data_IF_700833004449
#
_entry.id   IF_700833004449
#
_cell.length_a   1.000
_cell.length_b   1.000
_cell.length_c   1.000
_cell.angle_alpha   90.00
_cell.angle_beta   90.00
_cell.angle_gamma   90.00
#
_symmetry.space_group_name_H-M   'P 1'
#
loop_
_entity.id
_entity.type
_entity.pdbx_description
1 polymer ?
#
# COMPACT_ATOMS: atom_id res chain seq x y z
N UNK A 1 0.52 52.01 14.77
CA UNK A 1 1.27 50.40 15.29
C UNK A 1 1.19 50.13 14.05
N UNK A 2 2.99 50.16 13.95
CA UNK A 2 3.16 49.42 12.36
C UNK A 2 3.61 48.33 12.71
N UNK A 3 3.26 47.52 11.52
CA UNK A 3 4.30 46.49 10.66
C UNK A 3 5.25 45.85 10.89
N UNK A 4 5.58 44.55 10.82
CA UNK A 4 6.08 43.80 10.11
C UNK A 4 7.22 43.05 10.67
N UNK A 5 7.92 41.47 10.14
CA UNK A 5 8.95 40.72 10.07
C UNK A 5 10.13 41.29 9.77
N UNK A 6 11.57 40.75 10.25
CA UNK A 6 12.62 40.30 9.58
C UNK A 6 13.47 39.83 10.69
N UNK A 7 13.65 38.77 9.88
CA UNK A 7 15.11 37.95 10.47
C UNK A 7 16.25 38.63 9.32
N UNK A 8 16.99 38.59 9.85
CA UNK A 8 18.13 37.53 9.38
C UNK A 8 19.89 37.77 10.29
N UNK A 9 20.52 36.61 10.48
CA UNK A 9 21.92 36.58 10.66
C UNK A 9 22.27 36.29 11.80
N UNK A 10 23.35 35.47 11.61
CA UNK A 10 24.26 34.81 12.68
C UNK A 10 25.76 35.79 13.28
N UNK A 11 26.54 35.39 14.14
CA UNK A 11 27.74 35.54 13.93
C UNK A 11 28.78 34.26 14.48
N UNK A 12 29.73 34.71 13.79
CA UNK A 12 31.25 34.00 14.50
C UNK A 12 31.98 34.21 15.45
N UNK A 13 33.25 33.74 15.60
CA UNK A 13 33.91 33.91 16.45
C UNK A 13 33.98 32.93 17.68
N UNK A 14 34.91 31.99 18.10
CA UNK A 14 36.74 31.48 17.97
C UNK A 14 36.90 32.64 19.60
N UNK A 15 37.33 31.90 20.47
CA UNK A 15 38.93 31.19 20.39
C UNK A 15 39.19 31.38 21.99
N UNK A 16 39.66 29.79 23.05
CA UNK A 16 40.94 29.74 22.44
C UNK A 16 41.02 28.21 23.62
N UNK A 17 42.24 27.41 22.98
CA UNK A 17 43.71 26.76 23.71
C UNK A 17 43.25 25.79 24.79
N UNK A 18 44.06 25.18 25.07
CA UNK A 18 45.06 23.98 24.48
C UNK A 18 45.70 23.00 24.56
N UNK A 19 46.41 21.95 24.42
CA UNK A 19 47.16 20.90 24.57
C UNK A 19 47.20 19.67 23.76
N UNK A 20 47.39 19.23 22.78
CA UNK A 20 48.52 18.80 22.58
C UNK A 20 49.64 17.79 22.31
N UNK A 21 49.59 17.54 21.09
CA UNK A 21 50.83 16.80 20.27
C UNK A 21 50.55 14.94 20.60
N UNK A 22 51.05 13.54 20.02
CA UNK A 22 51.54 14.06 18.69
C UNK A 22 51.42 12.81 18.22
N UNK A 23 50.77 12.14 16.70
CA UNK A 23 51.21 10.91 16.10
C UNK A 23 52.40 10.38 15.48
N UNK A 24 52.23 8.92 15.28
CA UNK A 24 53.93 8.73 15.00
C UNK A 24 53.49 8.40 13.59
N UNK A 25 54.89 8.46 12.37
CA UNK A 25 55.07 8.00 11.38
C UNK A 25 55.57 6.86 11.21
N UNK A 26 55.20 5.56 10.57
CA UNK A 26 55.80 4.44 9.97
C UNK A 26 57.39 4.21 9.61
N UNK A 27 58.36 3.75 10.09
CA UNK A 27 59.19 3.67 9.23
C UNK A 27 59.92 2.37 9.23
N UNK A 28 60.63 1.80 8.38
CA UNK A 28 60.63 0.18 7.78
C UNK A 28 61.52 -0.59 8.52
N UNK A 29 61.40 -1.95 8.45
CA UNK A 29 62.19 -3.05 9.06
C UNK A 29 61.78 -4.24 8.35
N UNK A 30 62.85 -4.52 7.73
CA UNK A 30 62.80 -6.40 6.93
C UNK A 30 63.64 -7.40 7.44
N UNK A 31 63.36 -8.59 7.11
CA UNK A 31 62.48 -9.72 7.90
C UNK A 31 63.75 -10.85 8.80
N UNK A 32 63.35 -11.57 9.32
CA UNK A 32 63.82 -13.13 9.69
C UNK A 32 63.14 -13.96 10.04
N UNK A 33 63.38 -14.80 9.28
CA UNK A 33 61.95 -15.93 8.49
C UNK A 33 61.53 -16.87 10.56
N UNK A 34 60.12 -17.31 9.92
CA UNK A 34 60.12 -18.66 9.85
C UNK A 34 58.45 -19.18 9.93
N UNK A 35 58.46 -19.72 8.18
CA UNK A 35 56.70 -19.99 8.33
C UNK A 35 56.59 -21.49 8.91
N UNK A 36 55.69 -22.18 9.00
CA UNK A 36 54.94 -23.07 8.19
C UNK A 36 53.56 -22.49 7.96
N UNK A 37 53.32 -22.94 6.56
CA UNK A 37 52.28 -24.07 6.37
C UNK A 37 50.78 -23.19 6.15
N UNK A 38 50.26 -22.36 5.14
CA UNK A 38 48.69 -22.22 4.60
C UNK A 38 48.19 -23.37 4.16
N UNK A 39 46.81 -23.82 3.61
CA UNK A 39 46.68 -23.13 2.38
C UNK A 39 44.86 -22.30 3.15
N UNK A 40 43.69 -21.62 1.86
CA UNK A 40 44.41 -20.87 0.74
C UNK A 40 43.33 -20.04 1.11
N UNK A 41 43.35 -18.60 0.98
CA UNK A 41 42.66 -17.46 0.35
C UNK A 41 42.59 -17.20 -1.38
N UNK A 42 40.94 -17.41 -1.55
CA UNK A 42 40.87 -16.81 -3.21
C UNK A 42 41.46 -15.10 -3.29
N UNK A 43 41.73 -14.92 -4.21
CA UNK A 43 41.87 -13.51 -4.49
C UNK A 43 40.81 -12.93 -4.95
N UNK A 44 40.38 -11.78 -4.39
CA UNK A 44 39.47 -10.51 -4.86
C UNK A 44 40.44 -9.98 -6.14
N UNK A 45 39.47 -9.98 -6.94
CA UNK A 45 39.66 -9.18 -8.67
C UNK A 45 38.62 -9.62 -9.62
N UNK A 46 36.88 -8.59 -9.17
CA UNK A 46 36.55 -8.33 -10.65
C UNK A 46 35.72 -7.53 -9.81
N UNK A 47 35.30 -6.12 -10.79
CA UNK A 47 35.47 -4.97 -10.94
C UNK A 47 34.06 -5.42 -11.70
N UNK A 48 32.80 -6.04 -11.40
CA UNK A 48 31.64 -6.31 -12.27
C UNK A 48 30.83 -4.54 -12.22
N UNK A 49 31.30 -3.63 -13.57
CA UNK A 49 30.41 -2.94 -14.21
C UNK A 49 29.18 -3.32 -14.76
N UNK A 50 27.86 -3.31 -14.10
CA UNK A 50 26.37 -3.92 -15.11
C UNK A 50 26.38 -3.10 -15.66
N UNK A 51 26.99 -2.39 -17.75
CA UNK A 51 26.11 -1.85 -18.39
C UNK A 51 25.34 -2.56 -18.88
N UNK A 52 23.65 -2.26 -19.07
CA UNK A 52 22.49 -2.60 -19.98
C UNK A 52 23.18 -2.42 -20.92
N UNK A 53 22.95 -3.67 -22.34
CA UNK A 53 22.75 -3.33 -23.26
C UNK A 53 22.56 -4.92 -23.94
N UNK A 54 21.28 -4.30 -24.79
CA UNK A 54 20.30 -5.68 -25.33
C UNK A 54 20.37 -5.80 -26.36
N UNK A 55 20.82 -6.43 -27.27
CA UNK A 55 21.12 -6.93 -28.93
C UNK A 55 21.00 -8.46 -28.49
N UNK A 56 19.21 -8.78 -29.01
CA UNK A 56 18.70 -10.12 -28.96
C UNK A 56 19.33 -10.20 -30.48
N UNK A 57 19.90 -11.65 -30.74
CA UNK A 57 20.43 -12.44 -31.41
C UNK A 57 19.55 -13.94 -31.19
N UNK A 58 18.58 -13.78 -32.13
CA UNK A 58 17.89 -15.16 -31.73
C UNK A 58 19.03 -16.39 -33.10
N UNK A 59 20.16 -17.02 -32.55
CA UNK A 59 20.28 -18.65 -33.21
C UNK A 59 19.19 -19.66 -33.30
N UNK A 60 18.59 -19.54 -34.63
CA UNK A 60 17.72 -20.21 -34.31
C UNK A 60 18.47 -22.18 -34.40
N UNK A 61 18.16 -23.08 -33.76
CA UNK A 61 17.90 -24.32 -33.65
C UNK A 61 17.98 -25.27 -32.50
N UNK A 62 16.93 -26.23 -32.41
CA UNK A 62 16.64 -27.70 -31.87
C UNK A 62 16.41 -27.25 -30.32
N UNK A 63 15.00 -27.37 -29.45
CA UNK A 63 14.09 -28.31 -28.81
C UNK A 63 12.69 -27.17 -28.73
N UNK A 64 11.52 -27.77 -29.50
CA UNK A 64 10.43 -27.50 -29.34
C UNK A 64 9.70 -28.33 -28.81
N UNK A 65 9.67 -27.51 -27.31
CA UNK A 65 8.98 -28.81 -26.01
C UNK A 65 8.58 -27.92 -25.63
N UNK A 66 7.38 -26.73 -25.48
CA UNK A 66 6.91 -26.03 -24.38
C UNK A 66 6.99 -24.73 -24.47
N UNK A 67 5.39 -23.65 -24.39
CA UNK A 67 5.24 -22.36 -24.60
C UNK A 67 4.82 -21.98 -26.11
N UNK A 68 3.42 -22.61 -25.91
CA UNK A 68 2.84 -21.72 -27.08
C UNK A 68 1.37 -20.86 -25.75
N UNK A 69 2.07 -19.91 -26.04
CA UNK A 69 1.35 -18.63 -24.85
C UNK A 69 0.48 -17.38 -25.70
N UNK A 70 -0.51 -17.28 -25.30
CA UNK A 70 -1.76 -16.29 -25.92
C UNK A 70 -1.12 -14.52 -25.46
N UNK A 71 -0.94 -13.88 -27.12
CA UNK A 71 -0.73 -12.15 -26.94
C UNK A 71 -1.34 -11.66 -26.41
N UNK A 72 -2.39 -11.32 -25.51
CA UNK A 72 -2.70 -10.88 -24.59
C UNK A 72 -2.87 -10.75 -22.91
N UNK A 73 -1.98 -11.89 -22.46
CA UNK A 73 -1.17 -11.94 -21.30
C UNK A 73 0.23 -11.44 -21.03
N UNK A 74 0.75 -11.36 -21.99
CA UNK A 74 2.42 -10.88 -21.72
C UNK A 74 3.18 -9.73 -20.87
N UNK A 75 2.15 -8.94 -20.85
CA UNK A 75 2.07 -7.58 -20.21
C UNK A 75 2.34 -7.95 -18.88
N UNK A 76 1.25 -8.47 -18.18
CA UNK A 76 0.82 -8.91 -16.76
C UNK A 76 2.02 -9.61 -16.18
N UNK A 77 2.38 -10.81 -17.32
CA UNK A 77 3.45 -11.99 -16.86
C UNK A 77 4.66 -11.34 -16.61
N UNK A 78 5.76 -10.15 -17.99
CA UNK A 78 6.47 -9.76 -17.87
C UNK A 78 6.23 -8.74 -16.40
N UNK A 79 6.18 -7.98 -16.09
CA UNK A 79 5.66 -6.99 -14.85
C UNK A 79 6.10 -7.80 -13.30
N UNK A 80 5.39 -9.33 -13.55
CA UNK A 80 5.42 -10.27 -12.54
C UNK A 80 6.60 -10.64 -12.77
N UNK A 81 7.50 -10.86 -13.81
CA UNK A 81 9.06 -11.73 -13.88
C UNK A 81 9.65 -10.30 -13.89
N UNK A 82 9.37 -9.40 -13.98
CA UNK A 82 10.59 -8.42 -13.77
C UNK A 82 10.64 -8.00 -12.31
N UNK A 83 9.38 -8.40 -11.21
CA UNK A 83 9.22 -7.76 -9.97
C UNK A 83 10.02 -8.95 -9.37
N UNK A 84 9.70 -10.39 -10.05
CA UNK A 84 10.20 -11.31 -9.57
C UNK A 84 11.99 -11.67 -9.68
N UNK A 85 12.65 -10.75 -10.75
CA UNK A 85 14.53 -10.88 -11.16
C UNK A 85 15.00 -9.83 -10.13
N UNK A 86 13.94 -8.51 -10.19
CA UNK A 86 14.40 -7.34 -9.49
C UNK A 86 14.55 -7.75 -7.98
N UNK A 87 13.12 -8.53 -7.37
CA UNK A 87 13.58 -8.92 -6.05
C UNK A 87 14.87 -9.70 -5.75
N UNK A 88 15.15 -10.77 -6.56
CA UNK A 88 16.32 -11.67 -6.31
C UNK A 88 17.47 -11.04 -6.33
N UNK A 89 17.55 -9.86 -7.56
CA UNK A 89 18.72 -9.01 -7.16
C UNK A 89 18.92 -8.47 -6.09
N UNK A 90 17.65 -7.12 -5.46
CA UNK A 90 18.12 -7.40 -3.81
C UNK A 90 17.86 -7.72 -2.96
N UNK A 91 17.71 -8.86 -3.33
CA UNK A 91 18.37 -9.93 -1.80
C UNK A 91 19.31 -10.40 -1.99
N UNK A 92 20.57 -10.73 -3.09
CA UNK A 92 21.44 -11.20 -3.27
C UNK A 92 22.23 -9.83 -2.61
N UNK A 93 22.31 -8.59 -3.30
CA UNK A 93 23.05 -7.61 -2.53
C UNK A 93 23.32 -7.59 -1.24
N UNK A 94 21.76 -7.27 -1.12
CA UNK A 94 21.60 -7.95 0.56
C UNK A 94 22.56 -9.19 1.42
N UNK A 95 22.18 -9.91 1.22
CA UNK A 95 22.97 -11.22 1.36
C UNK A 95 24.93 -10.75 1.40
N UNK A 96 25.07 -10.24 0.06
CA UNK A 96 26.62 -10.15 -0.56
C UNK A 96 26.64 -8.88 0.49
N UNK A 97 26.08 -8.25 1.04
CA UNK A 97 26.75 -6.82 2.39
C UNK A 97 26.81 -7.54 3.13
N UNK A 98 26.00 -8.69 4.27
CA UNK A 98 26.17 -8.73 5.12
C UNK A 98 27.00 -10.14 5.01
N UNK A 99 27.64 -11.07 4.02
CA UNK A 99 28.85 -11.51 4.28
C UNK A 99 29.85 -10.65 4.27
N UNK A 100 30.04 -9.78 3.48
CA UNK A 100 31.26 -8.40 3.54
C UNK A 100 31.31 -7.97 4.71
N UNK A 101 30.15 -7.84 5.39
CA UNK A 101 30.40 -7.20 6.83
C UNK A 101 30.69 -8.33 7.98
N UNK A 102 30.85 -9.28 7.60
CA UNK A 102 31.36 -10.22 8.62
C UNK A 102 30.59 -11.06 9.46
N UNK A 103 28.41 -10.36 9.36
CA UNK A 103 27.51 -10.44 9.99
C UNK A 103 27.01 -11.83 9.43
N UNK A 104 25.67 -12.25 9.45
CA UNK A 104 25.49 -13.52 9.37
C UNK A 104 24.33 -13.46 8.81
N UNK A 105 24.14 -13.92 7.71
CA UNK A 105 23.09 -13.19 6.62
C UNK A 105 21.26 -14.04 7.04
N UNK A 106 20.57 -13.13 7.58
CA UNK A 106 18.99 -13.57 8.23
C UNK A 106 18.18 -13.50 6.86
N UNK A 107 17.23 -14.32 6.93
CA UNK A 107 16.16 -14.33 6.07
C UNK A 107 15.28 -12.90 6.29
N UNK A 108 14.65 -12.67 7.74
CA UNK A 108 14.11 -11.55 8.35
C UNK A 108 14.30 -10.24 7.75
N UNK A 109 15.84 -9.98 8.23
CA UNK A 109 16.46 -8.73 7.75
C UNK A 109 16.54 -8.84 6.11
N UNK A 110 16.84 -9.71 5.29
CA UNK A 110 17.01 -9.41 4.23
C UNK A 110 15.16 -9.50 3.58
N UNK A 111 14.43 -9.93 4.09
CA UNK A 111 12.55 -9.73 3.99
C UNK A 111 12.68 -8.24 4.50
N UNK A 112 12.61 -7.60 4.88
CA UNK A 112 12.43 -6.28 5.54
C UNK A 112 13.30 -5.15 5.03
N UNK A 113 14.31 -5.57 4.55
CA UNK A 113 15.21 -4.56 3.32
C UNK A 113 14.32 -4.64 2.26
N UNK A 114 13.75 -5.72 1.39
CA UNK A 114 13.15 -5.93 0.50
C UNK A 114 11.75 -5.32 0.72
N UNK A 115 11.18 -5.17 1.59
CA UNK A 115 10.33 -4.89 1.92
C UNK A 115 10.19 -3.25 1.50
N UNK A 116 11.33 -2.42 2.65
CA UNK A 116 11.10 -0.66 1.75
C UNK A 116 11.39 -0.70 0.57
N UNK A 117 12.06 -1.45 -0.02
CA UNK A 117 12.64 -0.78 -1.43
C UNK A 117 11.68 -1.23 -2.21
N UNK A 118 10.60 -2.50 -2.21
CA UNK A 118 9.85 -2.77 -2.82
C UNK A 118 8.60 -1.61 -2.36
N UNK A 119 8.49 -1.35 -1.35
CA UNK A 119 7.07 0.10 -0.96
C UNK A 119 7.69 0.92 -1.02
N UNK A 120 8.91 1.58 -0.85
CA UNK A 120 9.37 3.13 -1.98
C UNK A 120 9.31 2.99 -3.52
N UNK A 121 9.62 1.98 -4.06
CA UNK A 121 9.15 1.75 -5.53
C UNK A 121 8.05 1.83 -5.56
N UNK A 122 6.67 1.53 -5.10
CA UNK A 122 5.29 1.23 -5.02
C UNK A 122 5.00 2.41 -5.02
N UNK A 123 5.49 3.34 -4.15
CA UNK A 123 4.63 4.52 -3.52
C UNK A 123 4.99 5.75 -4.67
N UNK A 124 6.38 5.39 -5.53
CA UNK A 124 7.06 6.03 -6.34
C UNK A 124 6.39 6.02 -7.94
N UNK A 125 5.98 4.39 -8.10
CA UNK A 125 4.78 4.09 -9.26
C UNK A 125 3.66 4.70 -9.27
N UNK A 126 3.04 4.57 -7.95
CA UNK A 126 1.90 5.30 -7.72
C UNK A 126 1.88 7.08 -7.78
N UNK A 127 2.49 7.75 -7.90
CA UNK A 127 2.54 9.20 -7.28
C UNK A 127 2.70 9.62 -8.77
N UNK A 128 3.56 8.85 -9.69
CA UNK A 128 3.49 8.90 -11.10
C UNK A 128 2.45 8.97 -11.88
N UNK A 129 2.03 7.86 -11.27
CA UNK A 129 0.80 7.59 -12.41
C UNK A 129 -0.19 8.70 -11.52
N UNK A 130 -0.76 8.67 -10.55
CA UNK A 130 -1.87 9.67 -9.80
C UNK A 130 -1.41 10.78 -11.00
N UNK A 131 -0.22 11.52 -10.98
CA UNK A 131 0.15 13.15 -11.40
C UNK A 131 -0.09 12.86 -12.74
N UNK A 132 -0.02 11.63 -13.77
CA UNK A 132 -0.18 11.64 -15.13
C UNK A 132 -1.56 11.81 -15.75
N UNK A 133 -2.36 11.36 -14.92
CA UNK A 133 -3.94 10.90 -14.64
C UNK A 133 -4.70 12.43 -14.29
N UNK A 134 -4.11 12.88 -13.54
CA UNK A 134 -4.27 14.56 -13.05
C UNK A 134 -4.24 15.54 -14.31
N UNK A 135 -2.52 15.40 -14.88
CA UNK A 135 -2.57 16.00 -15.72
C UNK A 135 -3.36 16.04 -17.07
N UNK A 136 -3.85 14.61 -17.33
CA UNK A 136 -4.31 14.36 -18.53
C UNK A 136 -5.61 14.43 -18.82
N UNK A 137 -6.60 14.98 -17.56
CA UNK A 137 -8.17 15.04 -17.41
C UNK A 137 -8.69 16.04 -16.49
N UNK A 138 -7.54 17.13 -15.91
CA UNK A 138 -8.19 17.70 -15.83
C UNK A 138 -7.98 19.17 -16.20
N UNK A 139 -8.64 19.91 -16.32
CA UNK A 139 -8.83 21.32 -17.44
C UNK A 139 -9.16 22.84 -16.67
N UNK A 140 -8.11 23.64 -16.36
CA UNK A 140 -8.57 24.82 -15.30
C UNK A 140 -8.89 26.15 -15.89
N UNK A 141 -9.64 26.78 -15.40
CA UNK A 141 -10.00 26.73 -13.96
C UNK A 141 -11.88 25.60 -14.47
N UNK A 142 -11.99 24.64 -13.38
CA UNK A 142 -13.32 24.05 -13.74
C UNK A 142 -14.77 24.34 -13.05
N UNK A 143 -15.78 23.97 -13.64
CA UNK A 143 -16.47 25.00 -13.13
C UNK A 143 -17.05 24.78 -11.68
N UNK A 144 -17.02 23.66 -11.13
CA UNK A 144 -16.81 23.46 -10.05
C UNK A 144 -15.95 22.61 -9.25
N UNK A 145 -15.98 22.41 -7.56
CA UNK A 145 -15.41 21.96 -7.00
C UNK A 145 -15.16 20.38 -7.32
N UNK A 146 -16.14 20.11 -7.41
CA UNK A 146 -17.36 18.29 -7.32
C UNK A 146 -16.16 17.69 -8.84
N UNK A 147 -15.96 18.80 -9.85
CA UNK A 147 -15.82 18.24 -11.28
C UNK A 147 -14.29 18.00 -10.95
N UNK A 148 -13.31 18.81 -10.14
CA UNK A 148 -12.26 18.66 -9.69
C UNK A 148 -12.02 17.63 -8.45
N UNK A 149 -12.91 17.49 -8.02
CA UNK A 149 -12.74 16.18 -6.79
C UNK A 149 -13.08 14.87 -7.58
N UNK A 150 -14.09 14.54 -8.85
CA UNK A 150 -14.14 13.38 -9.04
C UNK A 150 -13.11 12.68 -10.20
N UNK A 151 -11.84 13.95 -10.78
CA UNK A 151 -11.04 13.46 -11.66
C UNK A 151 -9.98 12.66 -10.35
N UNK A 152 -9.72 13.57 -9.39
CA UNK A 152 -9.06 13.35 -8.26
C UNK A 152 -9.37 11.96 -7.86
N UNK A 153 -10.76 11.56 -7.38
CA UNK A 153 -11.16 10.58 -6.84
C UNK A 153 -11.35 9.27 -7.47
N UNK A 154 -11.35 9.24 -8.38
CA UNK A 154 -10.57 8.41 -10.02
C UNK A 154 -9.08 8.01 -10.02
N UNK A 155 -8.48 9.15 -10.14
CA UNK A 155 -6.79 8.70 -10.10
C UNK A 155 -6.08 8.19 -8.75
N UNK A 156 -6.84 8.67 -7.86
CA UNK A 156 -6.53 8.12 -6.35
C UNK A 156 -6.30 6.66 -6.12
N UNK A 157 -8.16 6.62 -6.54
CA UNK A 157 -8.81 4.79 -6.44
C UNK A 157 -7.18 4.19 -7.85
N UNK A 158 -7.06 4.52 -8.10
CA UNK A 158 -6.37 3.62 -8.73
C UNK A 158 -4.67 4.08 -9.04
N UNK A 159 -4.39 4.77 -8.47
CA UNK A 159 -3.00 4.92 -7.54
C UNK A 159 -3.01 3.92 -6.67
N UNK A 160 -3.65 3.86 -5.50
CA UNK A 160 -3.94 3.19 -4.25
C UNK A 160 -4.21 1.74 -4.62
N UNK A 161 -4.62 1.47 -5.81
CA UNK A 161 -4.35 0.03 -6.35
C UNK A 161 -3.13 -0.09 -7.04
N UNK A 162 -2.82 0.21 -7.56
CA UNK A 162 -1.18 0.13 -7.74
C UNK A 162 -0.29 0.07 -6.73
N UNK A 163 0.00 1.04 -6.01
CA UNK A 163 0.62 0.55 -5.09
C UNK A 163 0.28 -0.55 -4.03
N UNK A 164 -1.02 -0.70 -3.68
CA UNK A 164 -1.48 -2.23 -3.28
C UNK A 164 -1.14 -3.15 -4.07
N UNK A 165 -0.76 -3.20 -5.14
CA UNK A 165 -0.28 -4.29 -6.05
C UNK A 165 1.25 -4.46 -5.88
N UNK A 166 1.60 -3.35 -5.97
CA UNK A 166 2.99 -3.19 -5.59
C UNK A 166 3.71 -3.24 -4.48
N UNK A 167 3.46 -3.02 -2.87
CA UNK A 167 3.60 -3.30 -1.84
C UNK A 167 3.46 -4.45 -1.08
N UNK A 168 4.21 -4.85 -0.10
CA UNK A 168 4.35 -5.94 0.50
C UNK A 168 4.99 -5.56 1.96
N UNK A 169 4.60 -6.58 2.93
CA UNK A 169 5.17 -6.07 4.25
C UNK A 169 5.54 -4.84 4.42
N UNK A 170 4.54 -3.83 4.61
CA UNK A 170 4.21 -2.61 4.84
C UNK A 170 4.36 -2.03 6.77
N UNK A 171 5.07 -2.57 7.37
CA UNK A 171 4.93 -2.52 8.65
C UNK A 171 4.14 -1.18 9.29
N UNK A 172 3.30 -1.17 10.01
CA UNK A 172 2.50 0.03 11.01
C UNK A 172 1.88 1.40 9.37
N UNK A 173 1.89 0.31 8.14
CA UNK A 173 1.47 1.36 6.95
C UNK A 173 1.87 2.47 6.81
N UNK A 174 3.47 2.41 6.68
CA UNK A 174 3.87 3.70 7.30
C UNK A 174 4.11 4.17 5.39
N UNK A 175 4.45 3.53 4.05
CA UNK A 175 4.41 3.97 2.88
C UNK A 175 2.79 4.10 2.43
N UNK A 176 2.06 3.44 2.72
CA UNK A 176 0.84 4.01 2.31
C UNK A 176 0.46 5.26 2.95
N UNK A 177 0.91 5.54 3.81
CA UNK A 177 0.42 7.40 4.69
C UNK A 177 1.56 7.78 4.34
N UNK A 178 2.49 7.60 3.94
CA UNK A 178 3.29 8.39 2.28
C UNK A 178 2.73 8.39 1.64
N UNK A 179 2.37 7.62 0.79
CA UNK A 179 1.64 7.73 -0.41
C UNK A 179 0.08 8.85 -0.34
N UNK A 180 -0.92 8.59 0.67
CA UNK A 180 -1.96 9.57 0.94
C UNK A 180 -1.55 10.68 1.22
N UNK A 181 -0.24 11.22 1.90
CA UNK A 181 0.20 12.52 2.26
C UNK A 181 0.47 13.08 0.92
N UNK A 182 1.74 12.48 0.51
CA UNK A 182 2.01 12.95 -1.16
C UNK A 182 0.79 13.41 -2.27
N UNK A 183 -0.18 12.43 -1.95
CA UNK A 183 -1.72 12.77 -2.87
C UNK A 183 -2.18 13.53 -2.88
N UNK A 184 -2.56 13.82 -1.15
CA UNK A 184 -2.99 14.63 -0.66
C UNK A 184 -2.46 16.61 -1.05
N UNK A 185 -1.18 16.28 -0.66
CA UNK A 185 -0.76 17.72 -0.97
C UNK A 185 -0.52 18.12 -2.65
N UNK A 186 -0.22 16.86 -3.15
CA UNK A 186 -1.00 17.17 -4.77
C UNK A 186 -2.18 17.83 -5.06
N UNK A 187 -3.23 17.25 -4.44
CA UNK A 187 -4.39 17.72 -4.85
C UNK A 187 -4.30 19.12 -4.50
N UNK A 188 -4.58 19.10 -2.94
CA UNK A 188 -3.55 20.52 -2.78
C UNK A 188 -3.34 21.71 -3.88
N UNK A 189 -2.41 21.18 -4.08
CA UNK A 189 -1.74 22.44 -5.18
C UNK A 189 -2.57 22.48 -6.38
N UNK A 190 -3.64 21.05 -6.94
CA UNK A 190 -4.46 21.51 -8.01
C UNK A 190 -5.31 22.48 -7.82
N UNK A 191 -6.04 22.36 -6.33
CA UNK A 191 -7.07 23.04 -5.87
C UNK A 191 -6.48 24.51 -5.85
N UNK A 192 -5.02 24.67 -5.82
CA UNK A 192 -5.07 26.07 -5.37
C UNK A 192 -4.80 27.05 -6.79
N UNK A 193 -4.51 25.98 -8.10
CA UNK A 193 -4.37 26.70 -9.31
C UNK A 193 -5.56 26.74 -9.57
N UNK A 194 -6.50 25.89 -9.97
CA UNK A 194 -7.76 26.25 -10.20
C UNK A 194 -8.33 27.47 -9.37
N UNK A 195 -8.14 27.63 -8.38
CA UNK A 195 -8.43 28.64 -7.15
C UNK A 195 -7.81 29.84 -8.20
N UNK A 196 -6.40 30.21 -8.46
CA UNK A 196 -5.97 31.00 -9.19
C UNK A 196 -6.39 30.92 -10.46
N UNK A 197 -6.34 30.15 -11.41
CA UNK A 197 -6.93 30.35 -12.90
C UNK A 197 -9.03 30.86 -12.79
N UNK A 198 -9.46 30.37 -11.81
CA UNK A 198 -10.99 30.50 -12.44
C UNK A 198 -10.75 32.70 -11.88
N UNK A 199 -9.69 32.82 -10.44
CA UNK A 199 -10.07 34.07 -10.70
C UNK A 199 -9.34 35.14 -10.98
N UNK A 200 -8.51 34.83 -12.28
CA UNK A 200 -8.21 34.85 -13.61
C UNK A 200 -9.05 35.36 -14.94
N UNK A 201 -9.70 33.99 -15.06
CA UNK A 201 -11.15 34.26 -15.49
C UNK A 201 -11.83 34.96 -15.61
N UNK A 202 -12.74 34.99 -14.33
CA UNK A 202 -13.08 35.80 -13.71
C UNK A 202 -13.06 37.10 -13.49
N UNK A 203 -12.34 37.57 -13.80
CA UNK A 203 -11.48 39.06 -13.46
C UNK A 203 -11.86 39.79 -14.90
N UNK A 204 -11.09 38.73 -15.68
CA UNK A 204 -11.15 39.08 -17.36
C UNK A 204 -12.52 39.31 -17.81
N UNK A 205 -14.07 37.99 -17.53
CA UNK A 205 -15.09 38.57 -17.68
C UNK A 205 -15.71 40.17 -16.86
N UNK A 206 -14.93 40.00 -15.87
CA UNK A 206 -15.84 41.28 -14.96
C UNK A 206 -15.48 41.94 -15.52
N UNK A 207 -14.03 42.53 -16.16
CA UNK A 207 -13.88 43.66 -16.63
C UNK A 207 -14.40 44.04 -18.03
N UNK A 208 -14.62 42.62 -18.80
CA UNK A 208 -15.57 42.82 -20.09
C UNK A 208 -16.71 43.22 -20.05
N UNK A 209 -17.50 42.80 -19.45
CA UNK A 209 -19.00 43.06 -18.50
C UNK A 209 -19.32 44.21 -18.04
N UNK A 210 -18.73 44.56 -17.16
CA UNK A 210 -19.12 46.08 -16.51
C UNK A 210 -17.63 47.28 -17.13
N UNK A 211 -17.10 47.03 -18.84
CA UNK A 211 -16.42 47.65 -18.91
C UNK A 211 -17.42 49.18 -19.37
N UNK A 212 -18.44 49.18 -19.84
CA UNK A 212 -19.49 50.27 -20.21
C UNK A 212 -20.07 50.76 -18.91
N UNK A 213 -20.39 49.97 -17.88
CA UNK A 213 -20.42 50.84 -15.85
C UNK A 213 -20.03 51.70 -15.81
N UNK A 214 -18.43 50.86 -15.80
CA UNK A 214 -17.43 51.97 -15.69
C UNK A 214 -17.22 53.03 -16.56
N UNK A 215 -16.91 53.32 -17.50
CA UNK A 215 -16.60 54.13 -18.76
C UNK A 215 -18.16 55.42 -18.19
N UNK A 216 -18.94 54.48 -17.82
CA UNK A 216 -20.18 55.86 -17.56
C UNK A 216 -20.46 56.13 -16.35
N UNK A 217 -19.82 55.78 -15.28
CA UNK A 217 -19.26 56.44 -14.32
C UNK A 217 -18.16 57.53 -14.06
N UNK A 218 -17.00 56.97 -15.01
CA UNK A 218 -15.70 57.52 -15.37
C UNK A 218 -16.05 58.65 -16.22
N UNK A 219 -17.28 58.95 -17.12
CA UNK A 219 -17.66 60.13 -17.54
C UNK A 219 -18.77 60.92 -16.69
N UNK A 220 -18.91 60.20 -15.83
CA UNK A 220 -20.06 61.21 -15.06
C UNK A 220 -21.50 61.06 -15.38
N UNK A 221 -21.70 60.34 -16.30
CA UNK A 221 -23.03 59.74 -16.74
C UNK A 221 -24.19 60.03 -16.23
N UNK A 222 -24.00 58.94 -14.50
CA UNK A 222 -24.79 59.17 -13.85
C UNK A 222 -25.19 60.42 -13.12
N UNK A 223 -24.50 61.43 -13.09
CA UNK A 223 -24.62 62.54 -12.58
C UNK A 223 -25.65 63.81 -12.80
N UNK A 224 -26.45 63.13 -12.94
CA UNK A 224 -28.12 64.16 -13.58
C UNK A 224 -29.03 63.35 -13.01
N UNK A 225 -30.11 64.52 -12.74
CA UNK A 225 -31.70 63.75 -12.10
C UNK A 225 -31.96 62.90 -12.65
N UNK A 226 -32.12 61.80 -11.87
CA UNK A 226 -32.63 60.26 -12.15
C UNK A 226 -31.53 59.12 -12.10
N UNK A 227 -30.30 60.03 -12.36
CA UNK A 227 -29.33 58.91 -12.31
C UNK A 227 -29.10 57.70 -11.80
N UNK A 228 -29.26 57.92 -10.56
CA UNK A 228 -29.02 56.61 -9.58
C UNK A 228 -30.10 55.52 -10.21
N UNK A 229 -31.09 56.03 -10.65
CA UNK A 229 -32.43 54.59 -11.00
C UNK A 229 -31.45 54.22 -12.84
N UNK A 230 -30.51 54.87 -13.52
CA UNK A 230 -29.98 54.10 -14.50
C UNK A 230 -28.87 53.63 -14.56
N UNK A 231 -27.91 53.81 -13.25
CA UNK A 231 -26.93 53.17 -12.71
C UNK A 231 -27.16 51.99 -11.96
N UNK A 232 -28.00 51.93 -11.76
CA UNK A 232 -28.68 50.52 -10.80
C UNK A 232 -29.42 49.46 -11.46
N UNK A 233 -30.01 50.27 -12.94
CA UNK A 233 -30.48 49.34 -13.82
C UNK A 233 -29.10 48.35 -14.88
N UNK A 234 -27.97 49.68 -15.40
CA UNK A 234 -27.03 49.18 -15.47
C UNK A 234 -26.16 48.10 -14.97
N UNK A 235 -26.04 48.10 -13.69
CA UNK A 235 -25.60 47.32 -12.75
C UNK A 235 -26.16 46.16 -12.76
N UNK A 236 -27.18 45.96 -12.35
CA UNK A 236 -27.97 44.77 -12.10
C UNK A 236 -28.20 43.83 -13.52
N UNK A 237 -28.54 44.83 -14.68
CA UNK A 237 -28.14 43.94 -15.99
C UNK A 237 -26.54 44.15 -16.18
N UNK A 238 -25.42 44.12 -16.14
CA UNK A 238 -23.81 43.60 -15.78
C UNK A 238 -24.22 42.22 -14.88
N UNK A 239 -24.63 42.54 -13.87
CA UNK A 239 -24.65 41.29 -12.76
C UNK A 239 -25.11 40.05 -13.50
N UNK A 240 -26.42 40.28 -14.10
CA UNK A 240 -26.99 39.62 -14.70
C UNK A 240 -26.41 38.58 -15.72
N UNK A 241 -25.53 39.51 -16.56
CA UNK A 241 -24.65 39.16 -17.74
C UNK A 241 -23.80 38.52 -17.17
N UNK A 242 -22.86 38.90 -15.93
CA UNK A 242 -21.51 37.97 -15.93
C UNK A 242 -22.06 36.78 -15.18
N UNK A 243 -23.12 36.79 -14.17
CA UNK A 243 -24.15 35.70 -13.67
C UNK A 243 -24.09 34.46 -14.59
N UNK A 244 -24.39 34.68 -16.05
CA UNK A 244 -25.05 34.21 -16.82
C UNK A 244 -23.75 33.80 -17.56
N UNK A 245 -22.70 34.17 -17.76
CA UNK A 245 -20.94 34.04 -18.62
C UNK A 245 -20.87 32.43 -17.70
N UNK A 246 -20.33 31.34 -18.57
CA UNK A 246 -19.95 29.89 -18.80
C UNK A 246 -18.44 30.64 -18.43
N UNK A 247 -17.71 29.25 -17.92
CA UNK A 247 -16.40 29.46 -18.12
C UNK A 247 -15.52 30.02 -16.99
N UNK A 248 -16.21 30.80 -15.84
CA UNK A 248 -16.03 31.64 -14.91
C UNK A 248 -15.14 30.90 -14.15
N UNK A 249 -16.22 29.86 -13.84
CA UNK A 249 -15.40 28.79 -12.47
C UNK A 249 -15.77 28.90 -11.31
N UNK A 250 -14.73 28.07 -10.35
CA UNK A 250 -15.27 28.13 -8.81
C UNK A 250 -15.32 29.46 -7.75
N UNK A 251 -14.86 30.68 -8.40
CA UNK A 251 -14.57 31.70 -7.52
C UNK A 251 -15.34 32.82 -8.49
N UNK A 252 -16.76 32.66 -8.98
CA UNK A 252 -17.66 33.39 -9.83
C UNK A 252 -17.59 34.47 -8.72
N UNK A 253 -18.64 33.80 -7.39
CA UNK A 253 -19.01 34.89 -6.75
C UNK A 253 -18.66 35.62 -5.78
N UNK A 254 -16.88 35.03 -5.53
CA UNK A 254 -16.52 35.65 -4.57
C UNK A 254 -15.86 36.79 -5.18
N UNK A 255 -15.32 36.68 -6.63
CA UNK A 255 -14.92 37.99 -7.45
C UNK A 255 -15.71 39.26 -7.47
N UNK A 256 -16.87 38.66 -7.91
CA UNK A 256 -18.18 39.34 -8.01
C UNK A 256 -18.41 40.35 -6.93
N UNK A 257 -18.47 39.57 -5.34
CA UNK A 257 -18.85 40.35 -4.61
C UNK A 257 -17.84 41.58 -3.77
N UNK A 258 -16.31 40.74 -4.11
CA UNK A 258 -14.94 41.56 -4.25
C UNK A 258 -15.53 43.42 -4.90
N UNK A 259 -15.09 42.58 -6.21
CA UNK A 259 -15.64 43.99 -6.79
C UNK A 259 -17.36 45.31 -6.51
N UNK A 260 -18.34 44.38 -6.08
CA UNK A 260 -19.19 45.24 -6.31
C UNK A 260 -19.22 46.15 -4.50
N UNK A 261 -18.73 45.70 -4.10
CA UNK A 261 -17.86 46.04 -2.63
C UNK A 261 -17.07 47.41 -3.08
N UNK A 262 -16.15 46.95 -4.10
CA UNK A 262 -15.43 48.22 -4.53
C UNK A 262 -15.88 49.04 -4.86
N UNK A 263 -17.15 48.64 -5.40
CA UNK A 263 -17.98 50.06 -5.98
C UNK A 263 -19.26 50.61 -4.97
N UNK A 264 -19.38 50.12 -4.20
CA UNK A 264 -20.64 50.75 -2.96
C UNK A 264 -20.41 52.09 -2.84
N UNK A 265 -19.69 52.04 -3.09
CA UNK A 265 -18.76 53.87 -2.66
C UNK A 265 -19.23 54.66 -3.69
N UNK A 266 -19.23 53.72 -4.82
CA UNK A 266 -19.80 54.92 -6.09
C UNK A 266 -21.16 55.26 -6.23
N UNK A 267 -21.81 53.68 -5.82
CA UNK A 267 -23.19 54.01 -5.85
C UNK A 267 -23.43 54.83 -4.82
N UNK A 268 -23.60 54.90 -3.36
CA UNK A 268 -24.06 55.44 -2.65
C UNK A 268 -23.79 57.09 -3.01
N UNK A 269 -22.47 57.54 -3.62
CA UNK A 269 -22.03 58.93 -3.99
C UNK A 269 -23.12 59.38 -5.26
N UNK A 270 -23.52 58.41 -5.90
CA UNK A 270 -24.02 58.96 -7.47
C UNK A 270 -25.55 59.14 -6.60
N UNK A 271 -26.32 58.33 -5.80
CA UNK A 271 -27.58 58.17 -4.54
C UNK A 271 -27.47 59.57 -4.01
N UNK A 272 -26.23 59.93 -3.23
CA UNK A 272 -26.14 61.34 -2.93
C UNK A 272 -26.07 62.32 -3.38
N UNK A 273 -25.85 62.55 -4.43
CA UNK A 273 -25.96 63.77 -5.73
C UNK A 273 -27.57 63.55 -6.57
N UNK A 274 -27.80 63.04 -6.44
CA UNK A 274 -29.19 62.66 -6.95
C UNK A 274 -30.37 63.28 -6.45
N UNK A 275 -30.34 64.82 -6.79
CA UNK A 275 -31.70 65.58 -6.18
C UNK A 275 -32.98 65.65 -6.32
N UNK A 276 -33.18 64.25 -7.39
CA UNK A 276 -34.58 64.45 -7.78
C UNK A 276 -35.66 63.00 -6.84
N UNK A 277 -34.70 62.40 -5.59
CA UNK A 277 -35.09 61.38 -5.32
C UNK A 277 -35.52 62.43 -3.98
N UNK A 278 -36.12 61.81 -2.96
CA UNK A 278 -36.82 62.74 -1.81
C UNK A 278 -35.77 61.96 -0.75
N UNK A 279 -35.80 62.34 0.52
CA UNK A 279 -34.83 61.97 1.51
C UNK A 279 -35.26 60.85 1.99
N UNK A 280 -36.54 60.39 1.89
CA UNK A 280 -37.32 59.05 2.48
C UNK A 280 -36.94 58.07 1.11
N UNK A 281 -36.96 58.34 0.17
CA UNK A 281 -36.76 57.20 -1.27
C UNK A 281 -35.53 56.95 -0.73
N UNK A 282 -33.90 58.19 -0.69
CA UNK A 282 -32.80 57.91 -0.85
C UNK A 282 -32.45 56.94 0.61
N UNK A 283 -33.37 57.24 1.66
CA UNK A 283 -33.18 56.12 2.85
C UNK A 283 -33.68 54.73 2.56
N UNK A 284 -34.76 54.75 1.43
CA UNK A 284 -35.23 52.96 1.48
C UNK A 284 -33.78 52.78 0.47
N UNK A 285 -33.33 53.31 -0.49
CA UNK A 285 -32.53 52.99 -1.31
C UNK A 285 -31.06 52.36 -0.47
N UNK A 286 -30.82 53.22 0.05
CA UNK A 286 -29.88 52.90 1.20
C UNK A 286 -29.82 51.40 1.99
N UNK A 287 -30.90 51.27 2.48
CA UNK A 287 -31.79 50.39 2.97
C UNK A 287 -31.15 48.66 2.29
N UNK A 288 -31.87 48.86 0.96
CA UNK A 288 -31.88 47.82 -0.06
C UNK A 288 -30.73 47.36 -0.30
N UNK A 289 -29.84 48.52 -0.70
CA UNK A 289 -28.03 48.42 -0.72
C UNK A 289 -27.72 47.43 0.53
N UNK A 290 -27.87 47.58 1.37
CA UNK A 290 -27.16 47.25 2.82
C UNK A 290 -28.21 45.55 2.70
N UNK A 291 -28.95 45.49 2.37
CA UNK A 291 -29.88 43.80 2.54
C UNK A 291 -29.32 43.70 1.13
N UNK A 292 -29.04 43.59 0.26
CA UNK A 292 -28.25 43.77 -1.22
C UNK A 292 -26.93 43.10 -0.90
N UNK A 293 -25.93 43.89 -0.13
CA UNK A 293 -24.81 43.32 0.06
C UNK A 293 -24.46 42.27 1.29
N UNK A 294 -25.74 41.90 2.18
CA UNK A 294 -25.99 41.02 3.20
C UNK A 294 -26.27 39.66 2.12
N UNK A 295 -27.32 39.53 1.77
CA UNK A 295 -27.78 38.81 0.58
C UNK A 295 -26.32 37.98 -0.11
N UNK A 296 -25.62 39.02 -0.66
CA UNK A 296 -23.91 38.57 -1.53
C UNK A 296 -23.31 37.76 -0.44
N UNK A 297 -23.49 38.46 0.52
CA UNK A 297 -21.84 37.82 1.79
C UNK A 297 -22.99 36.20 2.07
N UNK A 298 -23.84 36.34 2.01
CA UNK A 298 -24.90 34.97 2.72
C UNK A 298 -24.42 33.91 1.07
N UNK A 299 -24.46 34.16 0.45
CA UNK A 299 -24.15 33.45 -0.90
C UNK A 299 -22.33 33.26 -0.95
N UNK A 300 -21.70 33.97 -0.52
CA UNK A 300 -20.64 34.03 -0.42
C UNK A 300 -20.23 32.39 0.82
N UNK A 301 -21.06 32.57 1.92
CA UNK A 301 -20.77 31.06 3.20
C UNK A 301 -21.36 30.36 2.28
N UNK A 302 -22.16 30.33 1.78
CA UNK A 302 -23.15 29.29 1.46
C UNK A 302 -22.26 28.27 0.55
N UNK A 303 -21.61 29.28 -0.40
CA UNK A 303 -20.40 28.40 -1.80
C UNK A 303 -19.85 27.61 -0.54
N UNK A 304 -18.81 28.32 0.29
CA UNK A 304 -17.66 28.03 1.49
C UNK A 304 -17.78 26.86 1.88
N UNK A 305 -19.04 27.10 2.54
CA UNK A 305 -19.61 25.74 3.50
C UNK A 305 -19.68 24.81 2.29
N UNK A 306 -20.18 24.69 1.10
CA UNK A 306 -20.29 24.04 -0.06
C UNK A 306 -19.06 23.22 -0.01
N UNK A 307 -17.89 24.06 -0.35
CA UNK A 307 -16.84 23.54 -0.91
C UNK A 307 -16.15 22.64 0.57
N UNK A 308 -16.33 23.21 1.45
CA UNK A 308 -15.94 22.83 2.70
C UNK A 308 -16.52 21.52 3.31
N UNK A 309 -18.07 20.94 2.58
CA UNK A 309 -18.62 20.13 3.10
C UNK A 309 -17.99 18.87 2.00
N UNK A 310 -17.91 19.01 0.77
CA UNK A 310 -17.41 18.57 -0.17
C UNK A 310 -15.79 18.33 -0.17
N UNK A 311 -15.08 18.64 0.77
CA UNK A 311 -13.77 18.12 0.65
C UNK A 311 -13.89 16.94 2.09
N UNK A 312 -14.89 17.53 2.91
CA UNK A 312 -14.99 16.46 4.20
C UNK A 312 -15.55 15.32 3.16
N UNK A 313 -16.27 15.51 2.40
CA UNK A 313 -17.44 13.92 1.89
C UNK A 313 -15.76 12.97 0.98
N UNK A 314 -14.81 14.16 0.39
CA UNK A 314 -14.22 13.53 -0.47
C UNK A 314 -13.32 12.85 0.56
N UNK A 315 -12.67 12.95 1.60
CA UNK A 315 -11.25 12.40 2.59
C UNK A 315 -12.14 11.28 3.16
N UNK A 316 -13.47 11.56 3.07
CA UNK A 316 -14.63 10.60 3.78
C UNK A 316 -14.73 9.10 2.87
N UNK A 317 -14.54 9.70 1.39
CA UNK A 317 -14.89 8.86 0.05
C UNK A 317 -13.42 7.58 0.37
N UNK A 318 -12.63 8.70 -0.26
CA UNK A 318 -10.88 8.51 0.04
C UNK A 318 -10.50 7.11 0.79
N UNK A 319 -10.82 7.68 2.15
CA UNK A 319 -10.42 6.79 3.40
C UNK A 319 -10.94 5.60 2.93
N UNK A 320 -12.88 5.60 2.86
CA UNK A 320 -13.11 4.14 2.73
C UNK A 320 -12.96 3.11 1.71
N UNK A 321 -12.63 3.90 0.65
CA UNK A 321 -11.67 3.39 -0.75
C UNK A 321 -10.91 2.37 -0.24
N UNK A 322 -9.56 3.40 0.06
CA UNK A 322 -8.80 3.11 0.86
C UNK A 322 -8.79 1.62 2.00
N UNK A 323 -9.46 1.90 2.28
CA UNK A 323 -9.79 0.79 3.59
C UNK A 323 -10.15 -0.73 3.21
N UNK A 324 -11.24 -0.30 2.32
CA UNK A 324 -11.97 -1.41 1.27
C UNK A 324 -10.65 -2.32 0.43
N UNK A 325 -9.54 -1.64 0.11
CA UNK A 325 -8.90 -2.01 -1.05
C UNK A 325 -7.83 -2.73 -0.39
N UNK A 326 -7.18 -2.24 1.14
CA UNK A 326 -6.69 -2.97 2.05
C UNK A 326 -7.29 -4.01 2.82
N UNK A 327 -8.22 -4.10 2.84
CA UNK A 327 -9.14 -5.07 3.54
C UNK A 327 -8.78 -6.27 2.70
N UNK A 328 -9.27 -6.36 1.76
CA UNK A 328 -9.31 -6.99 0.15
C UNK A 328 -8.43 -7.69 0.07
N UNK A 329 -6.81 -7.03 0.44
CA UNK A 329 -5.89 -7.25 0.05
C UNK A 329 -4.95 -8.23 1.27
N UNK A 330 -5.22 -8.10 2.54
CA UNK A 330 -4.59 -8.57 4.00
C UNK A 330 -5.91 -10.11 3.61
N UNK A 331 -7.16 -10.06 3.18
CA UNK A 331 -7.78 -11.27 3.32
C UNK A 331 -7.07 -12.21 1.79
N UNK A 332 -7.12 -11.28 1.12
CA UNK A 332 -5.98 -12.67 0.01
C UNK A 332 -4.59 -13.34 0.63
N UNK A 333 -4.03 -11.94 1.16
CA UNK A 333 -2.73 -12.78 2.17
C UNK A 333 -3.05 -13.59 3.12
N UNK A 334 -4.00 -13.70 3.14
CA UNK A 334 -4.23 -14.57 4.66
C UNK A 334 -4.62 -15.95 3.61
N UNK A 335 -5.15 -15.85 3.18
CA UNK A 335 -5.23 -17.04 2.01
C UNK A 335 -4.47 -18.08 1.38
N UNK A 336 -3.68 -17.11 1.08
CA UNK A 336 -1.92 -17.89 0.05
C UNK A 336 -0.99 -18.12 1.49
N UNK A 337 -1.32 -17.61 2.55
CA UNK A 337 -0.68 -17.90 4.00
C UNK A 337 -0.79 -19.09 4.25
N UNK A 338 -2.36 -19.80 4.09
CA UNK A 338 -2.89 -20.55 4.77
C UNK A 338 -3.05 -21.60 4.04
N UNK A 339 -2.65 -21.90 2.81
CA UNK A 339 -2.64 -22.69 1.10
C UNK A 339 -0.88 -22.84 1.47
N UNK A 340 0.14 -22.05 1.75
CA UNK A 340 1.33 -22.89 1.71
C UNK A 340 1.63 -23.49 3.30
N UNK A 341 0.89 -22.88 4.07
CA UNK A 341 1.18 -23.56 5.32
C UNK A 341 0.47 -24.88 5.12
N UNK A 342 -0.48 -25.33 4.49
CA UNK A 342 -1.22 -26.45 4.17
C UNK A 342 -0.37 -27.28 3.52
N UNK A 343 -0.04 -26.62 2.50
CA UNK A 343 1.52 -27.01 1.36
C UNK A 343 2.69 -27.18 2.01
N UNK A 344 3.10 -26.92 3.15
CA UNK A 344 4.18 -27.51 3.89
C UNK A 344 3.73 -28.80 5.01
N UNK A 345 2.82 -28.74 5.44
CA UNK A 345 2.33 -29.78 6.32
C UNK A 345 2.07 -30.68 5.99
N UNK A 346 1.28 -30.87 4.53
CA UNK A 346 1.22 -31.88 3.66
C UNK A 346 2.46 -32.36 3.06
N UNK A 347 3.20 -31.50 2.72
CA UNK A 347 4.78 -32.19 2.44
C UNK A 347 5.28 -32.66 3.92
N UNK A 348 5.91 -32.50 4.92
CA UNK A 348 6.26 -32.89 6.32
C UNK A 348 5.41 -34.22 6.99
N UNK A 349 4.03 -34.13 6.34
CA UNK A 349 3.47 -35.96 6.71
C UNK A 349 3.89 -36.71 5.50
N UNK A 350 4.00 -36.47 4.69
CA UNK A 350 4.35 -37.08 3.62
C UNK A 350 6.10 -37.47 3.99
N UNK A 351 6.84 -36.41 3.98
CA UNK A 351 8.01 -37.00 4.60
C UNK A 351 8.21 -37.80 5.72
N UNK A 352 7.32 -37.48 6.65
CA UNK A 352 7.14 -38.87 7.52
C UNK A 352 6.70 -39.84 7.39
N UNK A 353 5.76 -40.03 6.75
CA UNK A 353 5.30 -41.48 5.58
C UNK A 353 6.30 -42.50 5.78
N UNK A 354 7.10 -41.61 4.64
CA UNK A 354 7.95 -42.19 3.43
C UNK A 354 9.13 -42.50 4.61
N UNK A 355 9.38 -41.76 5.45
CA UNK A 355 10.64 -42.07 6.71
C UNK A 355 10.48 -43.62 7.81
N UNK A 356 8.88 -43.50 8.21
CA UNK A 356 8.67 -44.93 8.78
C UNK A 356 7.99 -46.00 7.76
N UNK A 357 7.99 -45.73 6.40
CA UNK A 357 7.92 -46.83 5.59
C UNK A 357 9.35 -47.64 5.44
N UNK A 358 10.20 -46.63 5.20
CA UNK A 358 11.65 -46.73 5.31
C UNK A 358 12.24 -47.55 6.19
N UNK A 359 12.23 -47.12 7.46
CA UNK A 359 12.52 -47.64 8.71
C UNK A 359 11.68 -48.98 9.09
N UNK A 360 10.21 -49.49 8.77
CA UNK A 360 10.02 -50.79 8.34
C UNK A 360 10.67 -51.63 7.69
N UNK A 361 10.83 -51.16 6.68
CA UNK A 361 11.18 -51.75 5.28
C UNK A 361 13.02 -52.65 5.84
N UNK A 362 13.32 -51.59 6.58
CA UNK A 362 14.56 -51.89 7.16
C UNK A 362 14.75 -52.87 8.14
N UNK A 363 13.52 -52.53 9.15
CA UNK A 363 13.15 -53.83 10.18
C UNK A 363 13.16 -55.15 9.68
N UNK A 364 12.48 -55.19 8.34
CA UNK A 364 11.73 -56.23 7.81
C UNK A 364 12.92 -57.13 7.48
N UNK A 365 13.53 -56.44 6.40
CA UNK A 365 14.90 -56.85 6.03
C UNK A 365 15.56 -57.88 7.33
N UNK A 366 15.87 -56.93 8.22
CA UNK A 366 17.31 -57.39 9.50
C UNK A 366 16.21 -58.57 9.72
N UNK A 367 15.08 -58.51 10.03
CA UNK A 367 14.24 -59.64 10.80
C UNK A 367 14.29 -61.23 9.41
N UNK A 368 14.55 -60.45 8.42
CA UNK A 368 14.43 -61.91 7.44
C UNK A 368 15.59 -62.40 7.18
N UNK A 369 16.79 -61.44 7.88
CA UNK A 369 18.08 -62.01 7.65
C UNK A 369 18.40 -63.00 8.78
N UNK A 370 17.90 -62.45 9.79
CA UNK A 370 17.82 -63.23 11.41
C UNK A 370 16.96 -64.77 11.20
N UNK A 371 16.08 -64.12 10.14
CA UNK A 371 15.34 -65.76 10.07
C UNK A 371 16.14 -67.05 9.85
N UNK A 372 15.97 -66.31 8.10
CA UNK A 372 17.44 -67.68 7.19
C UNK A 372 18.58 -67.58 8.01
N UNK A 373 19.40 -66.98 9.00
CA UNK A 373 20.44 -68.03 9.54
C UNK A 373 20.01 -68.54 10.55
N UNK A 374 18.62 -68.41 11.55
CA UNK A 374 18.16 -69.53 12.20
C UNK A 374 17.63 -71.13 11.35
N UNK A 375 17.14 -70.77 10.48
CA UNK A 375 16.71 -71.92 9.28
C UNK A 375 18.40 -72.73 8.95
N UNK A 376 19.11 -71.89 8.54
CA UNK A 376 20.09 -72.54 8.10
C UNK A 376 21.01 -73.05 8.98
N UNK A 377 21.25 -73.14 10.28
CA UNK A 377 21.22 -73.61 11.44
C UNK A 377 20.83 -74.72 12.12
N UNK A 378 18.95 -74.26 11.70
CA UNK A 378 18.32 -75.24 11.91
C UNK A 378 18.51 -76.62 10.89
N UNK A 379 18.64 -76.38 9.61
CA UNK A 379 18.95 -77.48 8.47
C UNK A 379 20.45 -78.11 8.71
N UNK A 380 21.72 -77.35 9.40
CA UNK A 380 22.61 -77.73 9.62
C UNK A 380 22.20 -78.83 11.23
N UNK A 381 21.98 -78.55 11.80
CA UNK A 381 21.14 -79.35 12.53
C UNK A 381 21.00 -80.81 12.85
N UNK A 382 19.82 -80.54 11.63
CA UNK A 382 19.17 -81.99 10.92
C UNK A 382 20.25 -82.77 10.18
N UNK A 383 21.28 -82.19 9.61
CA UNK A 383 22.19 -82.59 8.63
C UNK A 383 23.51 -83.63 9.49
N UNK A 384 23.53 -83.24 11.02
CA UNK A 384 24.56 -83.90 12.03
C UNK A 384 23.82 -84.94 12.84
N UNK A 385 22.95 -85.57 12.29
CA UNK A 385 22.05 -86.77 12.84
C UNK A 385 22.48 -87.59 11.93
N UNK A 386 23.36 -88.82 12.31
CA UNK A 386 23.68 -90.06 11.56
C UNK A 386 22.47 -91.01 12.27
N UNK A 387 22.13 -92.17 11.63
CA UNK A 387 21.30 -93.25 11.69
C UNK A 387 21.54 -93.68 12.69
N UNK A 388 21.40 -94.22 13.92
CA UNK A 388 21.54 -95.49 14.95
C UNK A 388 21.85 -95.75 16.30
N UNK A 389 21.49 -95.09 17.48
CA UNK A 389 21.42 -96.39 18.41
C UNK A 389 19.95 -96.57 19.56
N UNK A 390 19.62 -97.35 19.45
CA UNK A 390 18.07 -98.43 19.94
C UNK A 390 18.61 -98.13 21.98
N UNK A 391 17.59 -97.48 22.14
CA UNK A 391 17.00 -97.83 24.07
C UNK A 391 15.97 -96.52 24.08
N UNK A 392 14.82 -96.58 24.14
CA UNK A 392 14.19 -97.21 25.09
C UNK A 392 12.51 -97.87 24.41
N UNK A 393 12.19 -98.88 24.27
CA UNK A 393 10.50 -99.49 24.39
C UNK A 393 10.27 -100.33 25.26
N UNK A 394 9.54 -99.40 26.63
CA UNK A 394 9.22 -100.21 27.53
C UNK A 394 8.83 -99.36 27.91
N UNK A 395 7.20 -99.04 28.60
CA UNK A 395 5.97 -99.87 28.66
C UNK A 395 5.14 -99.11 28.62
N UNK A 396 4.10 -100.51 28.05
CA UNK A 396 2.10 -99.77 28.00
C UNK A 396 1.82 -100.34 29.58
N UNK A 397 0.78 -99.76 29.80
CA UNK A 397 -0.11 -99.80 31.35
C UNK A 397 0.11 -99.83 32.30
N UNK A 398 -0.36 -98.36 32.44
CA UNK A 398 -1.48 -98.16 33.61
C UNK A 398 -2.73 -97.81 33.26
N UNK A 399 -3.60 -98.20 33.02
CA UNK A 399 -5.33 -98.12 32.75
C UNK A 399 -5.87 -97.34 33.66
N UNK A 400 -7.12 -96.47 34.09
CA UNK A 400 -7.99 -96.49 35.11
C UNK A 400 -7.82 -95.57 35.97
N UNK A 401 -8.19 -94.47 36.41
CA UNK A 401 -9.35 -93.84 37.39
C UNK A 401 -9.46 -92.45 36.60
N UNK A 402 -10.67 -91.99 37.10
CA UNK A 402 -10.71 -90.67 37.32
C UNK A 402 -11.30 -89.70 36.71
N UNK A 403 -12.40 -89.25 36.05
CA UNK A 403 -13.21 -88.52 35.46
C UNK A 403 -12.99 -86.80 36.19
N UNK A 404 -14.35 -86.22 35.35
CA UNK A 404 -14.42 -84.96 36.15
C UNK A 404 -13.78 -83.60 36.08
N UNK A 405 -13.95 -82.19 35.78
CA UNK A 405 -14.91 -81.79 34.92
C UNK A 405 -14.25 -80.52 34.14
N UNK A 406 -14.98 -80.40 33.44
CA UNK A 406 -15.34 -79.24 32.33
C UNK A 406 -15.26 -77.77 33.15
N UNK A 407 -14.31 -77.03 32.30
CA UNK A 407 -14.30 -75.25 32.81
C UNK A 407 -14.07 -74.72 31.36
N UNK A 408 -14.54 -74.45 30.04
CA UNK A 408 -15.58 -73.70 29.70
C UNK A 408 -15.39 -72.08 29.74
N UNK A 409 -15.38 -71.57 28.47
CA UNK A 409 -16.12 -71.89 26.84
C UNK A 409 -15.34 -71.04 25.99
N UNK A 410 -15.70 -70.71 24.69
CA UNK A 410 -15.99 -69.36 23.51
C UNK A 410 -17.02 -69.35 23.22
N UNK A 411 -17.85 -68.47 23.08
CA UNK A 411 -18.77 -67.76 21.74
C UNK A 411 -19.91 -67.28 22.78
N UNK A 412 -20.35 -65.99 22.50
CA UNK A 412 -21.65 -65.38 22.05
C UNK A 412 -23.42 -64.82 22.88
N UNK A 413 -23.03 -64.12 22.76
CA UNK A 413 -25.65 -63.75 23.05
C UNK A 413 -25.62 -62.62 23.89
N UNK A 414 -26.63 -62.02 22.76
CA UNK A 414 -27.39 -60.71 22.82
C UNK A 414 -28.37 -60.70 23.60
N UNK A 415 -28.83 -59.33 24.13
CA UNK A 415 -29.88 -59.15 24.50
C UNK A 415 -30.40 -59.55 26.03
N UNK A 416 -30.88 -58.59 27.07
CA UNK A 416 -31.50 -56.85 27.03
C UNK A 416 -32.46 -56.84 27.91
N UNK A 417 -32.09 -55.86 28.61
CA UNK A 417 -33.37 -55.07 29.30
C UNK A 417 -32.76 -53.58 29.33
N UNK A 418 -33.77 -52.51 28.68
CA UNK A 418 -33.84 -51.05 28.32
C UNK A 418 -34.30 -50.54 29.84
N UNK A 419 -34.23 -49.51 30.47
CA UNK A 419 -34.05 -48.28 29.49
C UNK A 419 -34.30 -46.85 31.05
N UNK A 420 -33.21 -45.95 31.02
CA UNK A 420 -34.22 -44.71 31.01
C UNK A 420 -32.75 -43.62 31.25
N UNK A 421 -33.17 -42.61 30.38
CA UNK A 421 -32.96 -40.98 30.89
C UNK A 421 -31.91 -40.51 30.90
N UNK A 422 -31.69 -39.43 29.90
CA UNK A 422 -31.20 -38.23 29.79
C UNK A 422 -30.78 -37.23 31.24
N UNK A 423 -29.89 -36.79 31.60
CA UNK A 423 -29.16 -35.46 32.36
C UNK A 423 -28.18 -35.08 32.45
N UNK A 424 -27.76 -34.07 31.70
CA UNK A 424 -26.77 -32.69 32.13
C UNK A 424 -26.00 -32.88 32.90
N UNK A 425 -24.45 -31.97 32.16
CA UNK A 425 -24.01 -31.01 32.88
C UNK A 425 -22.83 -31.67 33.81
N UNK A 426 -21.69 -31.16 33.35
CA UNK A 426 -20.71 -30.63 33.94
C UNK A 426 -19.83 -30.98 35.26
N UNK A 427 -18.70 -30.82 35.07
CA UNK A 427 -17.30 -29.94 34.75
C UNK A 427 -16.23 -30.41 35.53
N UNK A 428 -14.42 -30.56 34.92
CA UNK A 428 -13.88 -29.28 34.71
C UNK A 428 -12.25 -29.91 34.54
N UNK A 429 -12.29 -28.52 33.32
CA UNK A 429 -11.00 -28.26 33.18
C UNK A 429 -10.93 -27.23 32.54
N UNK A 430 -10.46 -26.46 33.92
CA UNK A 430 -9.89 -25.03 33.48
C UNK A 430 -8.86 -24.85 34.73
N UNK A 431 -7.30 -24.91 34.23
CA UNK A 431 -6.63 -23.59 34.47
C UNK A 431 -6.10 -23.00 33.45
#
# INVERSE_FOLDING_TARGET
>A
MHLSRRWPRTPHGRDKSSVGRPAPRILLGRPTGKTPDRPDCWPCETILIWRSQDQLHLTRNGTETGLTGNTKGDLLTLNSLLRKTSLLGSLAETYVKAIRSGQVPCLDSAVESLALIQNGRAVTEALEFYEKEMERWVRLPTETQEALSEIHAAAEKQAVSIFISGSFNDQEHKHQLELMRSVQERYEEWCRRNALESRRVCRGVLSRVFAGLDEAVGGGSYMRPRGYNSYRSDLEKATQLYRAAEGTGLLREEVLTDYLMEKSAVGENILAADRSLTEAQQRMEAEKMKREEAEQQQRLLEDYNHIQEQAIQDQQRSNQENLRQMEAKMEEQRQRAKEELERAVSAKLKERQESLEEGFKERARLMQEEVDKLKQEQQQQKQQQPQGSSWLDTTADVLETGGMAAAFVPGWGLAGIGSMVVGKVLRWLKK
#
